data_IF_658776129356
#
_entry.id   IF_658776129356
#
_cell.length_a   1.000
_cell.length_b   1.000
_cell.length_c   1.000
_cell.angle_alpha   90.00
_cell.angle_beta   90.00
_cell.angle_gamma   90.00
#
_symmetry.space_group_name_H-M   'P 1'
#
loop_
_entity.id
_entity.type
_entity.pdbx_description
1 polymer ?
#
# COMPACT_ATOMS: atom_id res chain seq x y z
N UNK A 1 6.78 9.96 -28.63
CA UNK A 1 7.65 10.63 -27.65
C UNK A 1 7.13 11.57 -26.49
N UNK A 2 6.58 11.67 -25.22
CA UNK A 2 6.00 12.29 -24.47
C UNK A 2 7.03 12.32 -23.29
N UNK A 3 7.73 13.74 -23.70
CA UNK A 3 8.78 14.32 -22.48
C UNK A 3 8.16 14.47 -21.26
N UNK A 4 7.89 14.12 -20.16
CA UNK A 4 7.27 14.17 -19.14
C UNK A 4 7.35 16.04 -19.00
N UNK A 5 6.14 16.54 -19.52
CA UNK A 5 5.68 18.40 -19.71
C UNK A 5 5.03 18.63 -18.36
N UNK A 6 4.83 19.90 -18.12
CA UNK A 6 4.41 20.52 -17.57
C UNK A 6 2.82 19.66 -17.37
N UNK A 7 1.83 20.01 -18.50
CA UNK A 7 0.68 19.31 -18.61
C UNK A 7 0.41 17.51 -18.29
N UNK A 8 1.51 16.63 -18.93
CA UNK A 8 1.60 15.22 -18.06
C UNK A 8 1.50 15.04 -16.24
N UNK A 9 2.28 16.41 -15.59
CA UNK A 9 2.27 16.45 -14.68
C UNK A 9 1.14 16.85 -13.87
N UNK A 10 0.50 18.12 -14.51
CA UNK A 10 -1.17 18.49 -13.93
C UNK A 10 -2.26 17.39 -14.33
N UNK A 11 -1.95 16.13 -15.08
CA UNK A 11 -2.95 14.95 -15.27
C UNK A 11 -2.46 14.11 -14.19
N UNK A 12 -1.16 13.74 -13.69
CA UNK A 12 -1.00 13.11 -12.65
C UNK A 12 -1.02 13.53 -11.24
N UNK A 13 -1.20 14.82 -11.33
CA UNK A 13 -1.97 15.57 -9.21
C UNK A 13 -3.37 15.73 -9.85
N UNK A 14 -4.12 15.52 -11.00
CA UNK A 14 -5.78 15.33 -11.09
C UNK A 14 -5.80 13.82 -11.16
N UNK A 15 -5.24 12.90 -11.31
CA UNK A 15 -5.23 11.41 -11.24
C UNK A 15 -5.02 10.93 -9.77
N UNK A 16 -4.22 11.39 -9.51
CA UNK A 16 -3.82 11.96 -7.57
C UNK A 16 -4.68 11.67 -6.91
N UNK A 17 -5.49 12.93 -6.91
CA UNK A 17 -6.60 13.92 -5.67
C UNK A 17 -7.75 12.59 -6.13
N UNK A 18 -8.42 12.72 -7.50
CA UNK A 18 -9.24 11.96 -7.70
C UNK A 18 -8.84 10.29 -7.84
N UNK A 19 -8.21 9.69 -7.77
CA UNK A 19 -7.59 7.85 -6.96
C UNK A 19 -7.99 8.05 -5.71
N UNK A 20 -7.22 9.08 -5.00
CA UNK A 20 -7.68 9.31 -3.37
C UNK A 20 -9.27 9.43 -3.09
N UNK A 21 -10.20 10.22 -3.79
CA UNK A 21 -11.13 10.10 -3.54
C UNK A 21 -12.20 8.89 -3.73
N UNK A 22 -11.88 8.61 -5.05
CA UNK A 22 -12.06 6.84 -5.51
C UNK A 22 -12.45 5.77 -4.17
N UNK A 23 -10.96 5.71 -4.01
CA UNK A 23 -10.24 4.65 -3.09
C UNK A 23 -11.09 5.26 -1.66
N UNK A 24 -10.87 5.96 -1.25
CA UNK A 24 -11.86 6.47 0.28
C UNK A 24 -12.98 5.81 0.03
N UNK A 25 -13.63 6.18 -0.92
CA UNK A 25 -15.53 6.25 -1.35
C UNK A 25 -15.69 4.79 -1.00
N UNK A 26 -15.11 3.94 -2.06
CA UNK A 26 -15.04 2.44 -2.14
C UNK A 26 -14.30 1.57 -2.03
N UNK A 27 -13.55 2.09 -0.25
CA UNK A 27 -12.22 1.72 0.81
C UNK A 27 -12.26 0.02 -0.03
N UNK A 28 -11.18 0.42 -1.02
CA UNK A 28 -10.48 -0.31 -2.13
C UNK A 28 -9.09 -0.32 -2.36
N UNK A 29 -8.85 0.43 -0.65
CA UNK A 29 -7.20 0.58 -0.86
C UNK A 29 -6.50 -0.92 -0.92
N UNK A 30 -7.11 -2.12 0.02
CA UNK A 30 -6.42 -3.17 -0.50
C UNK A 30 -6.24 -3.82 -2.08
N UNK A 31 -7.31 -3.40 -2.63
CA UNK A 31 -7.32 -4.15 -3.92
C UNK A 31 -6.39 -3.15 -5.12
N UNK A 32 -6.25 -1.72 -4.66
CA UNK A 32 -5.70 -0.84 -5.66
C UNK A 32 -4.06 -1.26 -5.33
N UNK A 33 -3.81 -1.57 -3.76
CA UNK A 33 -2.08 -1.94 -3.79
C UNK A 33 -1.72 -3.00 -4.44
N UNK A 34 -2.56 -4.24 -4.46
CA UNK A 34 -2.88 -5.58 -5.14
C UNK A 34 -2.83 -5.03 -6.62
N UNK A 35 -3.72 -4.15 -7.15
CA UNK A 35 -3.89 -4.20 -9.00
C UNK A 35 -3.14 -2.97 -9.11
N UNK A 36 -2.19 -2.28 -8.42
CA UNK A 36 -0.86 -2.16 -8.28
C UNK A 36 0.24 -3.48 -9.13
N UNK A 37 -0.10 -4.45 -8.70
CA UNK A 37 0.50 -5.77 -9.43
C UNK A 37 -0.49 -6.14 -10.45
N UNK A 38 -1.56 -5.71 -10.85
CA UNK A 38 -2.17 -6.60 -11.52
C UNK A 38 -2.85 -5.71 -12.95
N UNK A 39 -2.78 -4.91 -12.86
CA UNK A 39 -2.75 -4.06 -14.34
C UNK A 39 -4.39 -3.51 -14.19
N UNK A 40 -5.56 -3.48 -12.97
CA UNK A 40 -6.71 -2.87 -14.03
C UNK A 40 -6.81 -1.49 -13.17
N UNK A 41 -7.06 -0.56 -13.90
CA UNK A 41 -7.38 0.61 -13.03
C UNK A 41 -7.72 2.15 -14.38
N UNK A 42 -8.45 1.16 -15.48
CA UNK A 42 -8.92 1.27 -16.91
C UNK A 42 -10.64 2.41 -16.86
N UNK A 43 -11.05 1.73 -15.42
CA UNK A 43 -12.53 2.57 -14.72
C UNK A 43 -11.80 4.29 -14.35
N UNK A 44 -11.10 4.63 -14.18
CA UNK A 44 -10.34 5.60 -13.55
C UNK A 44 -9.74 6.54 -14.57
N UNK A 45 -9.11 5.93 -15.60
CA UNK A 45 -8.47 6.45 -16.89
C UNK A 45 -9.61 7.17 -17.52
N UNK A 46 -10.44 6.50 -17.99
CA UNK A 46 -11.40 6.87 -18.98
C UNK A 46 -12.43 7.70 -18.19
N UNK A 47 -12.99 7.72 -16.93
CA UNK A 47 -13.64 8.63 -16.66
C UNK A 47 -12.94 9.99 -16.25
N UNK A 48 -11.45 10.21 -15.89
CA UNK A 48 -10.85 10.95 -15.55
C UNK A 48 -10.59 11.96 -17.27
N UNK A 49 -10.67 11.45 -18.54
CA UNK A 49 -10.48 11.78 -19.42
C UNK A 49 -8.99 12.59 -19.70
N UNK A 50 -7.97 11.45 -18.57
CA UNK A 50 -6.62 11.39 -18.75
C UNK A 50 -5.93 11.20 -19.94
N UNK A 51 -5.81 12.55 -21.16
CA UNK A 51 -5.25 11.88 -22.24
C UNK A 51 -3.49 11.79 -22.82
N UNK A 52 -2.66 12.11 -21.87
CA UNK A 52 -1.26 11.89 -21.74
C UNK A 52 -0.14 11.17 -20.91
N UNK A 53 -1.29 10.72 -19.60
CA UNK A 53 -0.58 9.83 -18.44
C UNK A 53 -0.74 8.56 -18.85
N UNK A 54 0.10 8.08 -19.12
CA UNK A 54 0.64 5.91 -19.20
C UNK A 54 -0.49 5.56 -17.95
N UNK A 55 -0.71 4.22 -18.35
CA UNK A 55 -0.94 3.19 -17.77
C UNK A 55 -0.31 2.51 -16.77
N UNK A 56 1.12 2.40 -17.06
CA UNK A 56 1.91 2.44 -16.23
C UNK A 56 2.77 2.86 -15.11
N UNK A 57 2.15 4.18 -15.13
CA UNK A 57 2.47 5.56 -14.35
C UNK A 57 0.91 5.50 -13.58
N UNK A 58 -0.52 5.57 -13.89
CA UNK A 58 -1.34 5.22 -13.31
C UNK A 58 -1.51 3.84 -12.52
N UNK A 59 -0.82 2.68 -12.52
CA UNK A 59 -1.04 1.85 -11.92
C UNK A 59 -0.20 2.21 -10.59
N UNK A 60 1.03 2.35 -11.00
CA UNK A 60 1.98 2.55 -9.70
C UNK A 60 1.52 3.81 -8.83
N UNK A 61 0.48 4.80 -9.27
CA UNK A 61 0.34 5.82 -8.35
C UNK A 61 -1.14 5.59 -8.06
N UNK A 62 -1.87 4.33 -8.05
CA UNK A 62 -2.88 4.25 -7.70
C UNK A 62 -2.33 3.32 -6.48
N UNK A 63 -1.40 2.72 -6.43
CA UNK A 63 -0.54 1.51 -4.97
C UNK A 63 0.05 2.72 -4.47
N UNK A 64 0.74 3.97 -4.53
CA UNK A 64 1.18 4.91 -3.93
C UNK A 64 -0.16 4.94 -3.01
N UNK A 65 -1.26 6.39 -3.80
CA UNK A 65 -2.39 6.59 -2.98
C UNK A 65 -3.06 5.60 -2.38
N UNK A 66 -3.16 4.42 -2.61
CA UNK A 66 -3.38 3.31 -1.65
C UNK A 66 -2.85 2.98 0.00
N UNK A 67 -1.83 3.26 -0.41
CA UNK A 67 -1.37 3.37 1.33
C UNK A 67 -0.91 4.94 2.05
N UNK A 68 -1.21 6.24 0.99
CA UNK A 68 -1.32 7.57 1.26
C UNK A 68 -3.03 7.26 2.28
N UNK A 69 -3.77 6.83 1.75
CA UNK A 69 -5.27 7.04 1.88
C UNK A 69 -5.42 6.01 3.30
N UNK A 70 -4.41 5.39 3.30
CA UNK A 70 -4.57 4.05 4.61
C UNK A 70 -4.05 4.39 5.68
N UNK A 71 -3.19 5.37 5.73
CA UNK A 71 -1.98 6.49 6.50
C UNK A 71 -1.16 5.53 6.40
N UNK A 72 -0.52 5.03 5.55
CA UNK A 72 0.90 4.70 5.70
C UNK A 72 1.94 5.54 5.23
N UNK A 73 3.49 5.33 5.08
CA UNK A 73 4.18 6.00 4.76
C UNK A 73 4.06 6.86 3.27
N UNK A 74 4.32 8.04 3.01
CA UNK A 74 4.58 8.69 2.01
C UNK A 74 5.56 7.79 1.17
N UNK A 75 5.38 7.84 -0.03
CA UNK A 75 6.60 6.96 -1.02
C UNK A 75 6.63 8.02 -2.28
N UNK A 76 7.73 8.52 -2.43
CA UNK A 76 8.20 9.18 -3.52
C UNK A 76 7.71 8.57 -4.77
N UNK A 77 6.74 9.20 -5.51
CA UNK A 77 6.67 9.02 -6.57
C UNK A 77 7.45 9.93 -8.17
N UNK A 78 7.56 9.00 -9.02
CA UNK A 78 8.41 9.54 -10.32
C UNK A 78 7.97 8.98 -11.33
N UNK A 79 6.96 9.94 -12.07
CA UNK A 79 6.40 9.49 -13.43
C UNK A 79 7.06 9.70 -14.85
N UNK A 80 6.64 8.94 -15.67
CA UNK A 80 7.23 8.68 -17.25
C UNK A 80 7.74 7.21 -17.48
N UNK A 81 7.08 6.97 -16.86
CA UNK A 81 6.83 5.40 -17.27
C UNK A 81 6.02 4.91 -18.67
N UNK A 82 6.23 4.12 -18.98
CA UNK A 82 5.69 4.60 -21.22
C UNK A 82 4.90 2.94 -20.85
N UNK A 83 3.72 2.57 -21.10
CA UNK A 83 2.59 1.97 -21.84
C UNK A 83 3.78 0.54 -22.96
N UNK A 84 3.28 -0.31 -22.16
CA UNK A 84 3.86 -1.52 -23.18
C UNK A 84 3.46 -2.40 -24.21
N UNK A 85 2.68 -2.23 -25.25
CA UNK A 85 1.94 -3.46 -25.77
C UNK A 85 1.93 -4.87 -25.69
N UNK A 86 3.16 -5.15 -24.49
CA UNK A 86 3.46 -6.28 -24.63
C UNK A 86 3.16 -6.88 -23.05
N UNK A 87 2.47 -7.80 -22.41
CA UNK A 87 2.05 -8.24 -21.36
C UNK A 87 2.99 -8.91 -21.00
N UNK A 88 3.99 -9.30 -19.69
CA UNK A 88 4.99 -10.42 -19.09
C UNK A 88 4.80 -11.66 -19.81
N UNK A 89 5.75 -12.33 -20.45
CA UNK A 89 5.04 -13.62 -20.47
C UNK A 89 4.72 -14.31 -19.45
N UNK A 90 5.20 -14.03 -17.87
CA UNK A 90 5.17 -14.40 -16.83
C UNK A 90 4.26 -13.79 -16.28
N UNK A 91 3.23 -14.32 -16.54
CA UNK A 91 2.02 -14.27 -15.41
C UNK A 91 2.24 -14.76 -14.14
N UNK A 92 1.96 -13.64 -13.14
CA UNK A 92 2.44 -13.46 -11.50
C UNK A 92 2.04 -14.69 -10.92
N UNK A 93 2.45 -15.33 -10.56
CA UNK A 93 2.59 -17.12 -10.78
C UNK A 93 3.57 -16.70 -9.52
N UNK A 94 3.66 -15.85 -8.43
CA UNK A 94 4.50 -15.09 -7.66
C UNK A 94 4.17 -16.23 -6.17
N UNK A 95 3.14 -16.75 -5.98
CA UNK A 95 2.68 -17.51 -4.43
C UNK A 95 2.14 -19.13 -5.00
N UNK A 96 2.60 -19.17 -5.80
CA UNK A 96 2.44 -21.30 -6.05
C UNK A 96 3.31 -21.68 -4.82
N UNK A 97 2.21 -22.03 -4.05
CA UNK A 97 2.30 -22.63 -2.99
C UNK A 97 4.33 -23.57 -2.71
N UNK A 98 4.23 -23.51 -1.55
CA UNK A 98 5.63 -23.74 -1.09
C UNK A 98 7.05 -22.78 -1.45
N UNK A 99 6.35 -21.43 -0.79
CA UNK A 99 7.32 -20.31 -0.14
C UNK A 99 8.03 -20.55 0.92
N UNK A 100 9.22 -21.26 0.83
CA UNK A 100 10.52 -21.07 1.73
C UNK A 100 11.26 -19.79 1.73
N UNK A 101 12.59 -19.50 2.62
CA UNK A 101 12.76 -17.87 2.69
C UNK A 101 14.15 -18.31 1.35
N UNK A 102 14.10 -19.26 1.11
CA UNK A 102 15.36 -19.70 0.42
C UNK A 102 14.47 -19.13 -1.04
N UNK A 103 13.56 -19.68 -1.52
CA UNK A 103 12.34 -19.37 -2.72
C UNK A 103 12.05 -18.51 -2.78
N UNK A 104 11.64 -17.16 -1.67
CA UNK A 104 11.33 -15.81 -1.65
C UNK A 104 12.70 -15.05 -1.97
N UNK A 105 13.91 -15.37 -1.72
CA UNK A 105 14.98 -14.67 -1.82
C UNK A 105 15.36 -14.65 -3.48
N UNK A 106 15.38 -16.33 -3.94
CA UNK A 106 15.73 -16.03 -5.56
C UNK A 106 14.12 -15.42 -5.89
N UNK A 107 13.14 -15.51 -6.08
CA UNK A 107 12.15 -14.64 -6.55
C UNK A 107 12.50 -13.08 -6.73
N UNK A 108 12.65 -12.48 -5.15
CA UNK A 108 12.70 -11.20 -5.29
C UNK A 108 14.43 -10.87 -5.82
N UNK A 109 15.34 -11.60 -5.55
CA UNK A 109 17.01 -11.36 -6.60
C UNK A 109 16.47 -11.46 -7.83
N UNK A 110 15.97 -12.52 -8.63
CA UNK A 110 15.24 -11.99 -10.31
C UNK A 110 15.01 -11.02 -10.49
N UNK A 111 14.13 -9.89 -9.58
CA UNK A 111 13.72 -8.50 -9.75
C UNK A 111 14.42 -7.69 -9.61
N UNK A 112 15.98 -8.17 -9.32
CA UNK A 112 16.72 -6.87 -8.61
C UNK A 112 16.36 -6.71 -7.14
N UNK A 113 16.26 -7.35 -6.35
CA UNK A 113 15.59 -7.14 -5.08
C UNK A 113 16.11 -7.99 -4.09
N UNK A 114 17.58 -8.14 -3.95
CA UNK A 114 18.23 -9.32 -3.15
C UNK A 114 19.09 -8.97 -1.81
N UNK A 115 18.04 -8.19 -0.88
CA UNK A 115 18.14 -7.77 0.59
C UNK A 115 17.23 -8.61 1.10
N UNK A 116 17.30 -9.27 1.78
CA UNK A 116 16.11 -9.42 2.70
C UNK A 116 15.56 -8.40 4.02
N UNK A 117 15.92 -7.32 3.80
CA UNK A 117 14.93 -6.55 4.05
C UNK A 117 13.90 -6.05 3.24
N UNK A 118 14.41 -5.85 2.36
CA UNK A 118 13.46 -5.14 1.27
C UNK A 118 12.20 -6.45 0.87
N UNK A 119 12.77 -7.84 1.33
CA UNK A 119 11.82 -9.06 0.96
C UNK A 119 10.80 -8.90 1.90
N UNK A 120 11.28 -9.02 3.48
CA UNK A 120 10.46 -8.67 4.59
C UNK A 120 9.70 -7.57 4.83
N UNK A 121 9.51 -6.52 4.46
CA UNK A 121 9.63 -4.77 4.48
C UNK A 121 8.54 -4.69 3.35
N UNK A 122 8.32 -5.46 2.41
CA UNK A 122 7.37 -5.45 1.20
C UNK A 122 6.35 -6.34 1.81
N UNK A 123 6.68 -7.48 2.14
CA UNK A 123 5.44 -8.32 2.88
C UNK A 123 4.58 -7.87 3.77
N UNK A 124 4.83 -6.68 4.67
CA UNK A 124 4.21 -5.62 5.64
C UNK A 124 3.29 -5.52 4.59
N UNK A 125 3.17 -4.83 2.62
CA UNK A 125 1.98 -4.70 2.20
C UNK A 125 0.46 -5.47 2.55
N UNK A 126 0.92 -6.55 3.30
CA UNK A 126 0.13 -7.95 3.86
C UNK A 126 -0.85 -6.98 5.16
N UNK A 127 -0.87 -5.99 5.78
CA UNK A 127 -1.38 -5.39 6.52
C UNK A 127 -3.02 -4.81 5.80
N UNK A 128 -2.73 -4.86 4.26
CA UNK A 128 -3.90 -4.34 4.08
C UNK A 128 -4.66 -5.28 3.47
N UNK A 129 -4.52 -6.52 3.23
CA UNK A 129 -4.62 -7.75 2.28
C UNK A 129 -6.03 -8.27 2.92
N UNK A 130 -7.01 -8.56 2.17
CA UNK A 130 -8.65 -9.15 2.34
C UNK A 130 -8.43 -9.99 1.12
N UNK A 131 -8.95 -11.62 1.29
CA UNK A 131 -8.80 -12.38 0.34
C UNK A 131 -10.26 -12.94 0.38
N UNK A 132 -11.33 -13.04 -0.43
CA UNK A 132 -12.05 -13.79 -0.35
C UNK A 132 -11.56 -15.42 -0.78
N UNK A 133 -11.94 -16.13 -0.07
CA UNK A 133 -11.09 -17.53 -0.09
C UNK A 133 -12.14 -18.52 -0.20
N UNK A 134 -12.63 -19.21 -1.58
CA UNK A 134 -13.57 -20.04 -1.86
C UNK A 134 -13.35 -21.35 -0.44
N UNK A 135 -14.69 -21.65 0.45
CA UNK A 135 -14.66 -22.79 1.44
C UNK A 135 -15.17 -24.37 0.56
N UNK A 136 -15.06 -24.47 -0.08
CA UNK A 136 -14.84 -25.32 -1.09
C UNK A 136 -13.58 -25.38 -2.34
N UNK A 137 -13.18 -26.73 -2.52
CA UNK A 137 -12.22 -26.45 -3.42
C UNK A 137 -12.77 -25.79 -4.85
N UNK A 138 -12.06 -25.39 -5.88
CA UNK A 138 -12.54 -24.97 -6.99
C UNK A 138 -12.75 -25.49 -8.04
N UNK A 139 -12.36 -27.18 -8.03
CA UNK A 139 -12.73 -27.91 -8.85
C UNK A 139 -14.29 -28.45 -8.48
N UNK A 140 -14.50 -27.98 -7.27
CA UNK A 140 -16.21 -28.44 -6.94
C UNK A 140 -16.81 -27.08 -7.28
N UNK A 141 -16.36 -25.54 -7.50
CA UNK A 141 -17.24 -24.96 -7.91
C UNK A 141 -17.82 -24.69 -9.25
N UNK A 142 -19.11 -25.02 -9.31
CA UNK A 142 -20.02 -24.60 -10.91
C UNK A 142 -18.83 -23.61 -11.94
N UNK A 143 -18.55 -23.66 -12.88
CA UNK A 143 -18.40 -22.57 -14.20
C UNK A 143 -19.46 -21.76 -13.70
N UNK A 144 -19.48 -20.60 -13.94
CA UNK A 144 -20.30 -20.00 -13.62
C UNK A 144 -20.93 -19.17 -13.04
N UNK A 145 -20.69 -19.66 -11.73
CA UNK A 145 -21.04 -19.59 -10.59
C UNK A 145 -20.44 -17.86 -10.31
N UNK A 146 -21.06 -16.11 -10.40
CA UNK A 146 -21.00 -15.22 -9.96
C UNK A 146 -20.21 -15.04 -8.52
N UNK A 147 -19.26 -14.10 -8.06
CA UNK A 147 -19.01 -13.74 -6.76
C UNK A 147 -19.88 -13.05 -5.43
N UNK A 148 -21.41 -13.08 -6.23
CA UNK A 148 -22.67 -12.87 -5.84
C UNK A 148 -22.60 -13.69 -4.15
N UNK A 149 -22.15 -14.64 -4.29
CA UNK A 149 -23.20 -15.84 -3.36
C UNK A 149 -22.26 -15.59 -2.43
N UNK A 150 -21.90 -14.59 -1.43
CA UNK A 150 -20.87 -14.40 -0.33
C UNK A 150 -21.10 -15.55 0.47
N UNK A 151 -21.70 -16.17 0.68
CA UNK A 151 -21.65 -17.47 1.95
C UNK A 151 -21.04 -18.33 1.43
N UNK A 152 -20.59 -19.06 0.78
CA UNK A 152 -19.09 -19.93 -0.02
C UNK A 152 -17.79 -19.42 -0.45
N UNK A 153 -17.66 -18.24 0.47
CA UNK A 153 -16.44 -17.58 0.44
C UNK A 153 -16.26 -17.01 2.09
N UNK A 154 -14.74 -17.16 2.16
CA UNK A 154 -14.43 -17.00 3.83
C UNK A 154 -13.40 -16.02 3.51
N UNK A 155 -13.62 -14.56 4.38
CA UNK A 155 -12.76 -13.75 4.22
C UNK A 155 -11.49 -14.09 4.91
N UNK A 156 -10.37 -13.99 4.17
CA UNK A 156 -9.11 -13.85 4.94
C UNK A 156 -8.74 -12.91 5.37
N UNK A 157 -7.96 -12.40 6.13
CA UNK A 157 -7.53 -11.34 6.81
C UNK A 157 -6.23 -11.24 7.71
N UNK A 158 -5.04 -10.32 7.36
CA UNK A 158 -3.50 -10.80 8.09
C UNK A 158 -4.00 -9.88 9.51
N UNK A 159 -4.68 -8.89 9.47
CA UNK A 159 -4.78 -8.23 10.75
C UNK A 159 -6.38 -7.84 11.12
N UNK A 160 -6.46 -6.54 12.44
CA UNK A 160 -7.59 -6.37 12.39
C UNK A 160 -8.54 -5.66 11.52
N UNK A 161 -7.89 -4.74 11.47
CA UNK A 161 -7.57 -3.30 10.80
C UNK A 161 -7.67 -3.26 9.17
N UNK A 162 -8.17 -4.41 7.97
CA UNK A 162 -7.78 -4.41 6.98
C UNK A 162 -7.12 -3.21 6.18
N UNK A 163 -8.07 -1.89 6.42
CA UNK A 163 -8.34 -0.31 5.71
C UNK A 163 -7.15 0.54 6.63
N UNK A 164 -6.27 -0.04 7.61
CA UNK A 164 -5.49 0.73 7.99
C UNK A 164 -4.04 0.22 8.07
N UNK A 165 -3.00 1.46 6.80
CA UNK A 165 -2.00 0.47 7.11
C UNK A 165 -0.81 0.74 7.95
N UNK A 166 -0.75 0.03 8.85
CA UNK A 166 0.71 -0.04 10.36
C UNK A 166 1.09 -1.50 10.50
N UNK A 167 2.02 -1.15 11.61
CA UNK A 167 2.64 -2.50 11.74
C UNK A 167 1.89 -3.69 12.47
N UNK A 168 0.96 -3.92 12.21
CA UNK A 168 0.11 -4.65 12.82
C UNK A 168 0.42 -6.01 12.48
N UNK A 169 0.36 -6.53 10.99
CA UNK A 169 0.72 -7.18 10.21
C UNK A 169 2.48 -8.36 11.11
N UNK A 170 3.32 -7.27 11.20
CA UNK A 170 4.31 -8.15 11.75
C UNK A 170 3.82 -8.39 13.54
N UNK A 171 3.08 -8.13 14.25
CA UNK A 171 2.55 -8.10 15.58
C UNK A 171 2.34 -9.70 15.39
N UNK A 172 0.93 -9.38 14.56
CA UNK A 172 0.21 -10.88 14.19
C UNK A 172 1.16 -11.71 13.74
N UNK A 173 2.31 -12.08 13.11
CA UNK A 173 3.42 -12.85 12.62
C UNK A 173 3.66 -13.45 13.61
N UNK A 174 3.90 -12.32 14.56
CA UNK A 174 4.77 -13.00 16.12
C UNK A 174 4.01 -13.80 17.17
N UNK A 175 2.18 -13.25 16.77
CA UNK A 175 1.53 -13.95 18.06
C UNK A 175 1.37 -15.57 18.00
N UNK A 176 1.55 -16.02 18.93
CA UNK A 176 1.06 -17.73 19.12
C UNK A 176 0.10 -18.13 18.85
N UNK A 177 -1.32 -16.96 17.89
CA UNK A 177 -2.61 -17.61 18.19
C UNK A 177 -3.49 -17.57 17.15
N UNK A 178 -3.70 -18.26 16.26
CA UNK A 178 -3.86 -17.67 14.85
C UNK A 178 -5.66 -17.25 14.69
N UNK A 179 -5.73 -16.21 14.94
CA UNK A 179 -6.91 -15.50 14.36
C UNK A 179 -6.94 -14.98 13.19
N UNK A 180 -5.76 -15.06 12.61
CA UNK A 180 -5.36 -14.22 11.51
C UNK A 180 -4.75 -14.83 10.61
N UNK A 181 -5.31 -14.35 8.86
CA UNK A 181 -4.50 -15.54 8.04
C UNK A 181 -3.09 -15.24 7.92
N UNK A 182 -2.76 -16.80 7.29
CA UNK A 182 -1.24 -17.04 7.21
C UNK A 182 -0.59 -17.54 5.89
N UNK A 183 -0.40 -17.05 4.91
CA UNK A 183 0.53 -17.75 3.71
C UNK A 183 1.39 -18.28 4.11
N UNK A 184 1.92 -19.51 3.00
CA UNK A 184 3.53 -20.67 3.07
C UNK A 184 4.79 -18.89 3.26
N UNK A 185 4.62 -18.10 2.64
CA UNK A 185 5.37 -16.73 2.94
C UNK A 185 5.65 -16.32 4.09
N UNK A 186 4.23 -15.97 5.06
CA UNK A 186 4.28 -15.41 5.95
C UNK A 186 4.97 -16.59 7.03
N UNK A 187 4.81 -17.68 6.91
CA UNK A 187 5.29 -18.55 8.02
C UNK A 187 7.02 -18.23 7.81
N UNK A 188 7.58 -18.61 6.45
CA UNK A 188 8.65 -18.44 6.07
C UNK A 188 9.10 -17.02 6.52
N UNK A 189 8.95 -15.92 6.30
CA UNK A 189 8.86 -14.57 7.87
C UNK A 189 9.71 -15.02 8.80
N UNK A 190 8.85 -15.80 9.37
CA UNK A 190 9.25 -15.94 11.00
C UNK A 190 10.23 -17.13 11.28
N UNK A 191 10.09 -18.64 10.30
CA UNK A 191 10.68 -19.60 10.59
C UNK A 191 12.65 -19.24 9.98
N UNK A 192 12.59 -18.32 9.07
CA UNK A 192 14.14 -18.06 9.17
C UNK A 192 14.92 -16.84 9.88
N UNK A 193 15.67 -17.34 10.15
CA UNK A 193 16.57 -16.27 11.50
C UNK A 193 17.23 -14.96 10.55
N UNK A 194 17.21 -14.92 9.37
CA UNK A 194 17.72 -13.39 8.84
C UNK A 194 16.20 -12.93 8.35
N UNK A 195 15.18 -13.10 8.12
CA UNK A 195 13.98 -12.57 8.51
C UNK A 195 12.65 -12.29 9.27
N UNK A 196 13.39 -13.45 10.27
CA UNK A 196 12.72 -12.88 11.83
C UNK A 196 13.10 -11.63 12.13
N UNK A 197 14.69 -11.34 12.21
CA UNK A 197 15.30 -10.23 12.53
C UNK A 197 14.50 -9.04 12.08
N UNK A 198 13.88 -9.12 10.57
CA UNK A 198 13.74 -7.87 10.42
C UNK A 198 11.94 -7.91 10.64
N UNK A 199 11.29 -8.86 10.71
CA UNK A 199 10.03 -8.92 11.42
C UNK A 199 9.92 -8.40 12.74
N UNK A 200 10.90 -9.12 13.93
CA UNK A 200 11.06 -8.51 15.66
C UNK A 200 11.13 -6.87 15.66
N UNK A 201 12.04 -6.04 14.29
CA UNK A 201 12.16 -4.84 13.99
C UNK A 201 11.29 -3.95 13.75
N UNK A 202 10.23 -4.70 12.53
CA UNK A 202 9.16 -3.60 12.77
C UNK A 202 8.35 -3.65 13.06
N UNK A 203 7.60 -4.95 14.02
CA UNK A 203 6.59 -5.23 14.56
C UNK A 203 6.81 -4.27 15.88
N UNK A 204 8.51 -4.06 16.41
CA UNK A 204 8.77 -3.35 17.43
C UNK A 204 8.47 -1.66 17.44
N UNK A 205 9.06 -1.46 15.93
CA UNK A 205 8.92 -0.30 15.57
C UNK A 205 8.32 0.04 14.35
N UNK A 206 7.29 0.88 14.27
CA UNK A 206 6.30 1.63 13.04
C UNK A 206 6.90 2.49 12.30
N UNK A 207 7.73 3.63 12.95
CA UNK A 207 8.42 4.80 12.17
C UNK A 207 9.21 3.73 11.03
N UNK A 208 10.37 3.02 11.94
CA UNK A 208 11.40 2.10 11.12
C UNK A 208 10.99 1.33 9.82
N UNK A 209 9.71 0.45 10.11
CA UNK A 209 8.63 0.01 9.23
C UNK A 209 8.47 0.89 8.24
N UNK A 210 7.82 2.05 8.08
CA UNK A 210 7.35 3.07 7.79
C UNK A 210 8.33 3.40 6.64
N UNK A 211 9.55 4.11 6.53
CA UNK A 211 10.87 4.60 6.72
C UNK A 211 11.24 3.64 6.12
N UNK A 212 11.31 1.85 5.71
CA UNK A 212 11.83 1.23 5.30
C UNK A 212 11.29 0.70 3.97
N UNK A 213 9.95 0.82 3.97
CA UNK A 213 8.60 0.48 3.44
C UNK A 213 8.68 1.35 2.13
N UNK A 214 8.78 2.56 2.59
CA UNK A 214 8.75 3.59 1.29
C UNK A 214 9.71 3.48 0.58
N UNK A 215 11.38 3.05 1.31
CA UNK A 215 12.15 3.05 0.29
C UNK A 215 12.23 2.08 -0.87
N UNK A 216 11.44 1.05 -0.01
CA UNK A 216 11.87 -0.67 -0.72
C UNK A 216 10.50 -0.37 -2.01
N UNK A 217 9.53 -0.09 -1.57
CA UNK A 217 8.12 0.29 -2.46
C UNK A 217 8.90 0.74 -3.39
N UNK A 218 9.43 2.27 -3.16
CA UNK A 218 9.64 2.80 -4.54
C UNK A 218 10.75 1.77 -5.46
N UNK A 219 11.97 1.50 -4.86
CA UNK A 219 12.47 0.11 -5.62
C UNK A 219 12.09 -0.97 -6.50
N UNK A 220 10.87 -1.13 -5.82
CA UNK A 220 10.17 -2.17 -6.57
C UNK A 220 8.67 -1.30 -7.76
N UNK A 221 8.67 0.04 -7.15
CA UNK A 221 7.49 0.68 -8.42
C UNK A 221 8.82 1.36 -9.68
N UNK A 222 9.67 1.57 -9.19
CA UNK A 222 11.29 1.66 -10.29
C UNK A 222 11.63 0.65 -11.43
N UNK A 223 11.53 -0.61 -10.63
CA UNK A 223 11.92 -1.42 -11.59
C UNK A 223 11.76 -1.63 -13.28
N UNK A 224 12.34 -1.63 -13.53
CA UNK A 224 13.18 -1.33 -15.23
C UNK A 224 12.63 -0.13 -15.62
N UNK A 225 12.31 0.71 -14.50
CA UNK A 225 12.35 2.35 -15.13
C UNK A 225 13.65 2.95 -14.12
N UNK A 226 14.16 3.78 -15.55
CA UNK A 226 15.43 4.92 -15.09
C UNK A 226 14.86 6.45 -15.47
N UNK A 227 14.34 6.85 -13.84
CA UNK A 227 14.55 8.43 -13.89
C UNK A 227 15.32 9.40 -14.59
N UNK A 228 16.37 8.75 -14.59
CA UNK A 228 17.91 9.42 -14.94
C UNK A 228 18.09 9.90 -16.34
N UNK A 229 17.21 9.34 -17.49
CA UNK A 229 16.96 9.69 -18.83
C UNK A 229 16.19 10.50 -18.65
N UNK A 230 15.46 11.60 -17.92
CA UNK A 230 14.30 12.10 -17.82
C UNK A 230 14.82 13.24 -17.50
N UNK A 231 16.34 13.77 -17.63
CA UNK A 231 17.07 15.07 -17.29
C UNK A 231 16.80 16.62 -17.60
N UNK A 232 15.56 16.18 -18.86
CA UNK A 232 14.42 17.98 -18.21
C UNK A 232 13.60 17.99 -17.12
N UNK A 233 13.40 17.36 -16.68
CA UNK A 233 12.00 17.26 -16.02
C UNK A 233 12.43 16.91 -14.22
N UNK A 234 13.71 16.86 -14.33
CA UNK A 234 14.54 16.63 -12.71
C UNK A 234 13.39 17.79 -11.46
N UNK A 235 13.84 19.02 -12.13
CA UNK A 235 13.27 20.12 -11.16
C UNK A 235 11.50 20.28 -10.82
N UNK A 236 11.17 19.54 -12.18
CA UNK A 236 9.54 19.64 -11.55
C UNK A 236 9.01 18.67 -11.25
N UNK A 237 9.03 17.67 -10.98
CA UNK A 237 8.96 16.65 -10.04
C UNK A 237 9.36 16.86 -8.41
N UNK A 238 10.32 17.64 -8.30
CA UNK A 238 11.25 17.72 -6.99
C UNK A 238 9.77 19.06 -6.46
N UNK A 239 9.97 19.93 -7.01
CA UNK A 239 8.62 20.90 -6.55
C UNK A 239 6.91 20.10 -6.56
N UNK A 240 6.67 19.16 -7.22
CA UNK A 240 5.36 18.33 -7.10
C UNK A 240 5.72 17.72 -5.33
N UNK A 241 6.91 16.90 -5.63
CA UNK A 241 7.26 15.84 -4.18
C UNK A 241 7.26 17.24 -2.63
N UNK A 242 8.09 18.15 -2.97
CA UNK A 242 7.86 18.94 -1.72
C UNK A 242 6.83 19.51 -1.48
N UNK A 243 5.64 20.17 -2.18
CA UNK A 243 4.02 20.67 -1.53
C UNK A 243 3.30 19.36 -1.05
N UNK A 244 4.17 18.15 -1.20
CA UNK A 244 3.58 17.11 -0.21
C UNK A 244 3.78 16.89 1.10
N UNK A 245 5.16 17.44 1.25
CA UNK A 245 5.38 17.05 2.87
C UNK A 245 4.94 18.08 3.71
N UNK A 246 4.17 19.69 3.13
CA UNK A 246 3.91 20.29 3.61
C UNK A 246 2.48 20.32 4.00
N UNK A 247 1.55 19.06 2.98
CA UNK A 247 0.06 18.93 3.07
C UNK A 247 -0.28 17.93 4.16
N UNK A 248 1.05 16.65 3.81
CA UNK A 248 1.21 15.63 5.03
C UNK A 248 1.34 16.33 6.53
N UNK A 249 2.34 17.14 6.47
CA UNK A 249 2.36 18.12 8.16
C UNK A 249 0.87 19.03 8.40
N UNK A 250 0.37 19.58 7.17
CA UNK A 250 -1.04 20.12 7.24
C UNK A 250 -1.84 19.19 8.04
N UNK A 251 -2.26 17.99 7.51
CA UNK A 251 -3.50 17.27 7.40
C UNK A 251 -2.98 16.74 9.64
N UNK A 252 -1.56 16.76 9.89
CA UNK A 252 -1.37 16.05 11.22
C UNK A 252 -1.87 16.99 11.75
N UNK A 253 -0.97 18.75 11.18
CA UNK A 253 -1.34 19.92 12.30
C UNK A 253 -2.61 19.79 12.58
N UNK A 254 -3.75 19.66 11.43
CA UNK A 254 -4.93 20.19 11.36
C UNK A 254 -5.81 19.58 12.73
N UNK A 255 -5.37 17.80 12.70
CA UNK A 255 -5.75 17.29 13.29
C UNK A 255 -5.57 17.16 14.54
N UNK A 256 -3.82 17.34 15.19
CA UNK A 256 -3.49 17.58 16.51
C UNK A 256 -4.03 18.97 16.62
N UNK A 257 -4.16 20.05 16.30
CA UNK A 257 -4.75 21.24 16.50
C UNK A 257 -6.54 21.17 17.63
N UNK A 258 -7.07 20.13 16.37
CA UNK A 258 -8.68 19.83 16.69
C UNK A 258 -8.56 19.27 17.65
N UNK A 259 -7.44 17.58 17.90
CA UNK A 259 -7.74 16.82 18.76
C UNK A 259 -7.19 18.24 20.07
N UNK A 260 -6.19 18.38 20.24
CA UNK A 260 -5.79 19.32 21.64
C UNK A 260 -6.73 20.81 21.71
N UNK A 261 -7.76 21.59 20.86
CA UNK A 261 -8.84 21.83 21.16
C UNK A 261 -10.08 21.41 22.09
N UNK A 262 -10.28 20.06 21.40
CA UNK A 262 -11.15 19.41 21.86
C UNK A 262 -11.03 18.49 23.04
N UNK A 263 -9.67 18.21 23.10
CA UNK A 263 -9.01 18.26 24.95
C UNK A 263 -9.58 18.75 25.49
N UNK A 264 -8.97 20.51 25.53
CA UNK A 264 -8.73 21.52 26.11
C UNK A 264 -10.29 21.92 26.13
N UNK A 265 -11.32 21.93 25.70
CA UNK A 265 -12.70 22.35 25.73
C UNK A 265 -13.56 21.12 27.13
N UNK A 266 -12.71 19.80 26.63
CA UNK A 266 -13.29 18.78 27.36
C UNK A 266 -12.98 18.95 28.68
N UNK A 267 -11.61 19.34 29.21
CA UNK A 267 -10.76 19.53 30.18
C UNK A 267 -11.74 20.77 31.03
N UNK A 268 -12.06 21.88 30.28
CA UNK A 268 -12.60 22.86 30.49
C UNK A 268 -14.03 23.10 30.91
N UNK A 269 -14.70 21.94 30.48
CA UNK A 269 -16.37 21.41 30.70
C UNK A 269 -16.01 20.98 31.68
N UNK A 270 -15.35 19.48 31.95
CA UNK A 270 -14.96 18.72 32.91
C UNK A 270 -14.90 19.96 34.43
N UNK A 271 -13.97 20.73 34.39
CA UNK A 271 -13.37 21.79 35.81
C UNK A 271 -14.48 22.58 35.74
N UNK A 272 -16.09 22.79 35.10
CA UNK A 272 -16.71 23.46 35.40
C UNK A 272 -17.87 22.90 35.63
N UNK A 273 -17.89 21.38 36.21
CA UNK A 273 -18.97 20.35 36.22
C UNK A 273 -18.97 20.44 38.06
N UNK A 274 -17.78 20.29 38.29
CA UNK A 274 -17.68 19.94 39.83
C UNK A 274 -17.74 21.42 40.92
N UNK A 275 -19.02 21.67 41.16
CA UNK A 275 -19.34 22.64 42.07
C UNK A 275 -20.36 21.78 43.54
N UNK A 276 -19.69 21.07 43.79
CA UNK A 276 -20.29 20.02 45.23
C UNK A 276 -19.01 18.99 45.59
N UNK A 277 -17.80 19.90 46.70
CA UNK A 277 -17.56 19.14 47.96
C UNK A 277 -16.91 20.65 48.41
N UNK A 278 -18.05 21.64 49.29
CA UNK A 278 -17.87 22.23 50.43
C UNK A 278 -18.74 22.19 51.28
N UNK A 279 -17.73 21.95 52.51
CA UNK A 279 -18.50 21.99 53.68
C UNK A 279 -19.91 20.71 54.11
#
# INVERSE_FOLDING_TARGET
MGAVDEDYLKEIEIARRELRSFITNNKCAPLMLQLAYIQNVDIVKHRLKLKKVSYADLYQLAGVVAIEVTQGPIIDFVPGRMDSNESPRVQAHFLNGEEDARSLRRKFSRMGLSEDKDIVVLCGGHALIRAMHPKVAMRETPKGETREDRSKFEERKWTKEPLKFDNSYFKELLSRGASFSRLPMDSALVEDQRFYHYVERYAKDEDIFFKEYAISHKKLSELGFDPKNLNNSKGLYQKLNQHRGLVGIGIISVAVAGILVYLHKKKKNQLKIDPKLEF
#
